data_IF_558658536918
#
_entry.id   IF_558658536918
#
_cell.length_a   1.000
_cell.length_b   1.000
_cell.length_c   1.000
_cell.angle_alpha   90.00
_cell.angle_beta   90.00
_cell.angle_gamma   90.00
#
_symmetry.space_group_name_H-M   'P 1'
#
loop_
_entity.id
_entity.type
_entity.pdbx_description
1 polymer ?
#
# COMPACT_ATOMS: atom_id res chain seq x y z
N UNK A 1 35.92 4.95 9.63
CA UNK A 1 35.47 3.92 10.26
C UNK A 1 35.85 2.88 9.97
N UNK A 2 36.52 1.86 10.86
CA UNK A 2 37.14 0.71 10.77
C UNK A 2 36.27 -0.61 10.26
N UNK A 3 37.14 -1.40 9.70
CA UNK A 3 36.32 -2.74 9.15
C UNK A 3 35.74 -3.29 10.12
N UNK A 4 36.44 -3.85 11.30
CA UNK A 4 36.33 -4.58 12.49
C UNK A 4 35.20 -3.88 13.17
N UNK A 5 34.77 -2.41 13.33
CA UNK A 5 33.42 -1.57 13.97
C UNK A 5 32.68 -2.12 13.14
N UNK A 6 32.44 -1.97 11.42
CA UNK A 6 31.39 -2.85 10.95
C UNK A 6 31.26 -4.34 11.11
N UNK A 7 31.78 -5.00 11.18
CA UNK A 7 31.67 -6.14 11.32
C UNK A 7 31.28 -6.67 12.76
N UNK A 8 31.52 -5.87 14.15
CA UNK A 8 30.85 -6.02 14.84
C UNK A 8 29.58 -5.12 15.04
N UNK A 9 28.93 -4.12 14.28
CA UNK A 9 28.12 -3.82 13.82
C UNK A 9 27.32 -5.25 12.93
N UNK A 10 27.67 -6.10 11.95
CA UNK A 10 27.22 -6.95 11.43
C UNK A 10 26.36 -8.39 12.42
N UNK A 11 26.97 -8.00 13.10
CA UNK A 11 26.95 -9.33 14.74
C UNK A 11 26.12 -8.93 15.53
N UNK A 12 25.45 -7.68 15.61
CA UNK A 12 24.75 -7.47 16.26
C UNK A 12 25.13 -7.07 17.93
N UNK A 13 26.73 -7.04 17.86
CA UNK A 13 27.38 -6.49 19.54
C UNK A 13 26.76 -5.64 20.27
N UNK A 14 26.32 -5.72 21.16
CA UNK A 14 25.71 -4.62 22.12
C UNK A 14 26.54 -3.60 22.97
N UNK A 15 27.77 -3.64 22.70
CA UNK A 15 29.25 -3.07 22.91
C UNK A 15 29.48 -1.90 21.34
N UNK A 16 28.64 -1.39 20.26
CA UNK A 16 28.64 -0.63 19.13
C UNK A 16 28.40 0.76 19.62
N UNK A 17 28.96 2.05 19.59
CA UNK A 17 28.47 3.11 19.85
C UNK A 17 27.64 3.99 18.67
N UNK A 18 26.10 4.06 18.97
CA UNK A 18 25.25 4.45 18.61
C UNK A 18 25.93 5.49 17.09
N UNK A 19 26.88 5.96 17.61
CA UNK A 19 27.59 6.96 16.49
C UNK A 19 28.42 6.41 15.62
N UNK A 20 28.91 4.64 15.71
CA UNK A 20 29.03 3.76 14.70
C UNK A 20 28.01 3.84 13.69
N UNK A 21 27.04 3.44 13.56
CA UNK A 21 25.92 2.86 13.35
C UNK A 21 25.51 4.24 12.14
N UNK A 22 25.71 5.52 12.95
CA UNK A 22 25.10 7.02 12.18
C UNK A 22 26.09 6.77 10.78
N UNK A 23 27.42 7.04 11.03
CA UNK A 23 28.58 7.04 10.44
C UNK A 23 28.15 5.84 9.32
N UNK A 24 27.95 4.25 9.56
CA UNK A 24 27.25 3.61 8.18
C UNK A 24 26.37 3.96 7.54
N UNK A 25 25.13 3.98 7.66
CA UNK A 25 24.46 4.95 7.66
C UNK A 25 24.62 5.68 6.46
N UNK A 26 25.34 7.05 7.25
CA UNK A 26 26.17 8.11 6.49
C UNK A 26 26.68 7.83 5.45
N UNK A 27 27.40 6.67 5.40
CA UNK A 27 28.24 6.07 3.96
C UNK A 27 27.65 5.51 2.85
N UNK A 28 26.03 4.96 3.56
CA UNK A 28 25.36 4.53 2.57
C UNK A 28 24.33 5.47 2.20
N UNK A 29 24.62 6.69 2.26
CA UNK A 29 23.36 7.67 1.96
C UNK A 29 21.95 7.73 2.88
N UNK A 30 22.01 7.36 3.53
CA UNK A 30 20.68 7.09 4.45
C UNK A 30 20.43 8.13 5.53
N UNK A 31 19.65 8.70 6.04
CA UNK A 31 19.37 9.70 7.04
C UNK A 31 18.66 9.38 8.34
N UNK A 32 19.40 9.49 9.16
CA UNK A 32 18.69 9.48 10.41
C UNK A 32 17.73 10.01 11.29
N UNK A 33 16.60 9.79 11.42
CA UNK A 33 15.70 10.66 11.87
C UNK A 33 15.06 10.18 13.46
N UNK A 34 15.32 11.04 14.24
CA UNK A 34 14.81 10.37 15.53
C UNK A 34 12.83 11.00 15.50
N UNK A 35 12.47 9.61 15.52
CA UNK A 35 10.73 9.41 15.76
C UNK A 35 10.36 9.19 16.96
N UNK A 36 9.37 10.13 17.77
CA UNK A 36 8.70 10.41 19.39
C UNK A 36 7.96 9.30 18.80
N UNK A 37 8.09 8.26 20.28
CA UNK A 37 7.27 7.48 20.51
C UNK A 37 5.91 7.21 20.14
N UNK A 38 5.02 8.13 20.90
CA UNK A 38 4.05 8.77 20.64
C UNK A 38 4.06 8.72 18.71
N UNK A 39 4.70 9.36 17.65
CA UNK A 39 4.50 9.06 16.39
C UNK A 39 4.60 7.66 15.93
N UNK A 40 5.94 7.02 16.76
CA UNK A 40 5.91 5.58 16.34
C UNK A 40 4.79 4.86 16.47
N UNK A 41 4.11 5.02 17.32
CA UNK A 41 2.87 4.44 17.55
C UNK A 41 1.34 4.98 16.86
N UNK A 42 1.71 6.17 16.58
CA UNK A 42 0.82 6.51 15.11
C UNK A 42 0.96 5.94 13.71
N UNK A 43 2.46 5.37 13.71
CA UNK A 43 2.70 4.46 12.29
C UNK A 43 2.16 2.92 12.87
N UNK A 44 1.74 2.57 13.72
CA UNK A 44 0.44 1.54 13.92
C UNK A 44 -0.45 2.47 12.87
N UNK A 45 -1.26 1.32 11.93
CA UNK A 45 -1.75 2.14 10.72
C UNK A 45 -3.42 2.14 11.25
N UNK A 46 -3.55 2.44 12.80
CA UNK A 46 -5.06 2.61 13.37
C UNK A 46 -5.54 3.76 13.87
N UNK A 47 -4.63 4.73 14.02
CA UNK A 47 -4.84 6.10 14.56
C UNK A 47 -3.71 7.40 14.39
N UNK A 48 -3.93 7.67 13.33
CA UNK A 48 -4.90 9.08 13.69
C UNK A 48 -5.26 10.00 12.52
N UNK A 49 -4.74 9.55 11.58
CA UNK A 49 -5.11 10.65 9.97
C UNK A 49 -4.95 9.19 9.34
N UNK A 50 -6.18 8.49 8.61
CA UNK A 50 -5.76 7.28 7.52
C UNK A 50 -4.84 7.42 6.57
N UNK A 51 -3.85 6.75 6.29
CA UNK A 51 -2.67 6.46 5.68
C UNK A 51 -2.79 7.31 4.15
N UNK A 52 -1.64 7.84 4.38
CA UNK A 52 -2.24 8.77 2.77
C UNK A 52 -1.57 7.95 1.80
N UNK A 53 -3.17 7.50 1.16
CA UNK A 53 -3.14 6.33 0.45
C UNK A 53 -2.99 6.71 -1.04
N UNK A 54 -2.50 8.31 -1.33
CA UNK A 54 -2.34 8.80 -2.53
C UNK A 54 -0.69 7.93 -2.74
N UNK A 55 -0.08 7.53 -2.02
CA UNK A 55 1.03 7.24 -2.72
C UNK A 55 1.39 5.59 -2.62
N UNK A 56 0.50 4.80 -1.74
CA UNK A 56 0.09 3.65 -1.67
C UNK A 56 -1.04 2.37 -1.68
N UNK A 57 -1.11 1.64 -2.49
CA UNK A 57 -1.70 0.76 -2.56
C UNK A 57 -2.17 -0.14 -1.46
N UNK A 58 -3.43 -0.25 -0.89
CA UNK A 58 -2.94 -1.53 0.38
C UNK A 58 -3.24 -2.86 -0.14
N UNK A 59 -3.04 -3.50 0.89
CA UNK A 59 -3.21 -5.28 -0.05
C UNK A 59 -4.40 -5.91 0.47
N UNK A 60 -5.16 -5.13 1.27
CA UNK A 60 -7.01 -5.48 1.47
C UNK A 60 -7.34 -4.14 1.86
N UNK A 61 -8.28 -3.59 1.17
CA UNK A 61 -9.32 -2.81 1.40
C UNK A 61 -10.65 -3.45 2.24
N UNK A 62 -10.62 -2.65 3.85
CA UNK A 62 -11.78 -2.99 3.99
C UNK A 62 -13.07 -2.56 3.99
N UNK A 63 -13.88 -2.78 3.72
CA UNK A 63 -15.16 -1.89 3.62
C UNK A 63 -15.76 -0.89 4.87
N UNK A 64 -15.97 -1.65 5.94
CA UNK A 64 -15.62 -0.85 6.90
C UNK A 64 -15.28 1.38 6.77
N UNK A 65 -14.31 0.74 6.55
CA UNK A 65 -13.65 2.20 6.53
C UNK A 65 -14.19 3.00 5.41
N UNK A 66 -14.42 2.62 4.15
CA UNK A 66 -14.76 3.26 2.95
C UNK A 66 -16.51 2.98 2.54
N UNK A 67 -17.39 4.25 3.31
CA UNK A 67 -18.81 3.72 3.15
C UNK A 67 -19.34 4.07 1.96
N UNK A 68 -18.87 4.78 1.02
CA UNK A 68 -19.07 4.36 -0.61
C UNK A 68 -18.94 3.12 -1.13
N UNK A 69 -17.57 2.69 -0.97
CA UNK A 69 -16.71 1.24 -1.76
C UNK A 69 -18.24 0.58 -0.67
N UNK A 70 -18.65 0.34 0.54
CA UNK A 70 -19.52 -0.60 0.68
C UNK A 70 -21.04 -0.42 0.88
N UNK A 71 -21.50 0.74 0.10
CA UNK A 71 -22.77 0.85 -0.28
C UNK A 71 -22.73 0.58 -2.21
N UNK A 72 -21.50 0.63 -2.80
CA UNK A 72 -21.70 0.15 -4.14
C UNK A 72 -21.52 -1.43 -3.99
N UNK A 73 -20.58 -1.92 -2.86
CA UNK A 73 -20.48 -3.15 -3.02
C UNK A 73 -21.38 -4.44 -2.63
N UNK A 74 -22.75 -3.89 -2.34
CA UNK A 74 -23.75 -4.34 -2.28
C UNK A 74 -23.95 -6.04 -3.21
N UNK A 75 -23.38 -5.94 -4.31
CA UNK A 75 -23.25 -7.51 -4.54
C UNK A 75 -22.38 -8.29 -3.79
N UNK A 76 -21.50 -7.83 -2.89
CA UNK A 76 -20.26 -8.52 -2.79
C UNK A 76 -20.76 -9.08 -1.43
N UNK A 77 -21.68 -10.16 -1.70
CA UNK A 77 -22.09 -10.88 0.21
C UNK A 77 -20.86 -11.39 0.82
N UNK A 78 -20.60 -11.55 2.27
CA UNK A 78 -19.85 -12.17 2.77
C UNK A 78 -18.20 -11.95 2.95
N UNK A 79 -17.92 -10.79 2.21
CA UNK A 79 -16.43 -10.45 2.35
C UNK A 79 -16.13 -9.25 2.42
N UNK A 80 -15.50 -9.25 4.05
CA UNK A 80 -15.51 -7.86 5.00
C UNK A 80 -13.61 -6.88 4.27
N UNK A 81 -13.32 -7.55 3.24
CA UNK A 81 -12.31 -6.57 2.75
C UNK A 81 -11.88 -7.44 1.34
N UNK A 82 -11.58 -6.25 0.53
CA UNK A 82 -11.47 -6.42 -1.04
C UNK A 82 -9.97 -6.68 -1.34
N UNK A 83 -9.93 -7.19 -2.79
CA UNK A 83 -8.74 -6.85 -3.43
C UNK A 83 -8.49 -5.60 -3.68
N UNK A 84 -7.44 -4.48 -3.99
CA UNK A 84 -7.21 -3.61 -4.93
C UNK A 84 -7.74 -3.73 -6.04
N UNK A 85 -7.58 -4.52 -6.78
CA UNK A 85 -8.06 -5.36 -7.94
C UNK A 85 -9.81 -4.85 -8.24
N UNK A 86 -10.29 -5.33 -7.26
CA UNK A 86 -12.22 -5.98 -6.97
C UNK A 86 -12.51 -4.55 -6.55
N UNK A 87 -11.78 -3.49 -5.83
CA UNK A 87 -12.24 -2.28 -5.06
C UNK A 87 -12.54 -1.47 -6.32
N UNK A 88 -11.46 -1.18 -7.11
CA UNK A 88 -11.45 -0.38 -8.45
C UNK A 88 -12.42 -0.95 -8.95
N UNK A 89 -12.42 -2.25 -9.73
CA UNK A 89 -13.28 -2.43 -10.42
C UNK A 89 -14.99 -2.32 -10.03
N UNK A 90 -15.01 -2.32 -8.37
CA UNK A 90 -16.45 -1.81 -7.97
C UNK A 90 -16.84 -0.54 -8.51
N UNK A 91 -15.99 0.37 -8.24
CA UNK A 91 -15.82 1.90 -8.16
C UNK A 91 -16.12 2.39 -9.67
N UNK A 92 -15.13 1.53 -11.12
CA UNK A 92 -15.44 1.57 -12.10
C UNK A 92 -16.73 1.71 -13.02
N UNK A 93 -17.22 0.03 -12.32
CA UNK A 93 -18.88 -0.39 -12.83
C UNK A 93 -19.82 0.03 -12.39
N UNK A 94 -19.70 0.50 -10.80
CA UNK A 94 -20.42 1.61 -10.32
C UNK A 94 -20.63 2.94 -10.34
N UNK A 95 -19.90 3.59 -11.59
CA UNK A 95 -19.46 5.43 -11.29
C UNK A 95 -20.44 6.28 -11.12
N UNK A 96 -21.83 5.69 -12.09
CA UNK A 96 -22.65 6.45 -11.99
C UNK A 96 -23.48 6.55 -10.67
N UNK A 97 -23.43 5.32 -9.99
CA UNK A 97 -23.87 5.70 -8.69
C UNK A 97 -22.78 5.80 -7.55
N UNK A 98 -21.82 6.84 -8.04
CA UNK A 98 -21.23 7.15 -6.72
C UNK A 98 -21.17 8.25 -6.29
N UNK A 99 -21.32 8.77 -5.17
CA UNK A 99 -21.38 10.07 -4.88
C UNK A 99 -20.08 10.40 -4.29
N UNK A 100 -19.30 11.54 -5.26
CA UNK A 100 -18.11 11.85 -5.01
C UNK A 100 -18.05 13.40 -3.99
N UNK A 101 -19.23 13.81 -3.89
CA UNK A 101 -19.37 14.64 -2.68
C UNK A 101 -19.37 14.54 -1.71
N UNK A 102 -19.96 12.64 -1.03
CA UNK A 102 -20.28 12.11 -0.07
C UNK A 102 -18.90 11.31 0.49
N UNK A 103 -17.87 11.36 -0.38
CA UNK A 103 -16.73 10.96 0.28
C UNK A 103 -15.64 11.32 1.14
N UNK A 104 -14.92 10.49 2.29
CA UNK A 104 -14.19 11.15 2.77
C UNK A 104 -12.65 11.19 2.53
N UNK A 105 -12.00 12.06 2.51
CA UNK A 105 -11.07 12.71 1.89
C UNK A 105 -9.73 11.25 1.82
N UNK A 106 -9.72 10.17 2.71
CA UNK A 106 -9.44 9.20 2.65
C UNK A 106 -9.69 7.94 1.51
N UNK A 107 -10.70 8.09 1.21
CA UNK A 107 -11.85 7.85 0.19
C UNK A 107 -11.19 7.57 -1.14
N UNK A 108 -11.11 9.11 -1.12
CA UNK A 108 -10.61 9.74 -2.67
C UNK A 108 -9.36 9.38 -2.91
N UNK A 109 -8.52 9.63 -1.81
CA UNK A 109 -6.98 9.00 -1.57
C UNK A 109 -7.08 7.75 -2.19
N UNK A 110 -7.74 6.94 -1.73
CA UNK A 110 -7.70 5.58 -2.35
C UNK A 110 -8.35 5.49 -3.60
N UNK A 111 -9.02 5.92 -4.33
CA UNK A 111 -9.74 5.35 -5.81
C UNK A 111 -8.74 6.11 -6.11
N UNK A 112 -7.54 7.39 -6.09
CA UNK A 112 -6.93 7.99 -6.78
C UNK A 112 -5.84 6.98 -6.78
N UNK A 113 -4.81 6.28 -5.78
CA UNK A 113 -4.08 5.58 -5.45
C UNK A 113 -4.61 4.37 -6.57
N UNK A 114 -5.97 3.66 -6.48
CA UNK A 114 -5.70 2.52 -7.08
C UNK A 114 -5.63 2.63 -8.49
N UNK A 115 -6.37 4.64 -9.07
CA UNK A 115 -6.54 4.34 -10.41
C UNK A 115 -4.73 4.23 -11.06
N UNK A 116 -4.52 5.01 -10.40
CA UNK A 116 -3.02 5.24 -10.89
C UNK A 116 -1.51 3.78 -10.63
N UNK A 117 -2.11 3.25 -9.73
CA UNK A 117 -1.82 2.10 -9.73
C UNK A 117 -2.15 0.92 -10.86
N UNK A 118 -3.08 0.52 -11.01
CA UNK A 118 -4.07 -0.39 -11.76
C UNK A 118 -4.33 0.14 -12.66
N UNK A 119 -5.05 1.42 -13.08
CA UNK A 119 -5.96 2.04 -13.95
C UNK A 119 -5.04 1.91 -15.24
N UNK A 120 -4.14 1.85 -15.41
CA UNK A 120 -3.06 1.76 -16.92
C UNK A 120 -2.42 -0.03 -16.86
N UNK A 121 -3.23 -0.76 -16.64
CA UNK A 121 -2.86 -2.19 -16.43
C UNK A 121 -3.88 -3.30 -17.26
N UNK A 122 -5.13 -2.62 -17.12
CA UNK A 122 -5.96 -4.13 -17.14
C UNK A 122 -6.44 -3.76 -18.96
N UNK A 123 -5.66 -3.15 -19.66
CA UNK A 123 -6.46 -3.12 -21.04
C UNK A 123 -5.63 -3.28 -22.16
N UNK A 124 -4.04 -4.08 -21.66
CA UNK A 124 -3.20 -4.59 -22.18
C UNK A 124 -2.33 -5.60 -21.42
N UNK A 125 -2.83 -6.94 -21.38
CA UNK A 125 -2.03 -8.16 -20.94
C UNK A 125 -2.59 -9.14 -20.29
N UNK A 126 -4.14 -9.75 -20.23
CA UNK A 126 -4.85 -10.76 -19.97
C UNK A 126 -6.00 -11.11 -21.54
N UNK A 127 -5.68 -11.04 -22.64
CA UNK A 127 -5.85 -11.57 -23.80
C UNK A 127 -5.40 -11.98 -24.57
N UNK A 128 -4.05 -12.46 -24.59
CA UNK A 128 -3.18 -13.46 -25.32
C UNK A 128 -2.77 -14.93 -24.74
N UNK A 129 -3.13 -14.86 -23.80
CA UNK A 129 -2.93 -16.35 -22.85
C UNK A 129 -3.98 -17.14 -23.02
N UNK A 130 -4.77 -17.42 -24.02
CA UNK A 130 -5.92 -18.12 -24.66
C UNK A 130 -5.94 -18.94 -25.77
N UNK A 131 -4.61 -18.21 -26.80
CA UNK A 131 -4.57 -18.92 -28.32
C UNK A 131 -3.22 -19.45 -28.63
N UNK A 132 -3.36 -20.86 -27.79
CA UNK A 132 -1.95 -21.74 -27.90
C UNK A 132 -2.70 -22.64 -27.86
N UNK A 133 -2.58 -23.60 -29.29
CA UNK A 133 -2.52 -25.18 -28.48
C UNK A 133 -3.83 -26.01 -28.85
N UNK A 134 -4.25 -26.14 -29.88
CA UNK A 134 -4.70 -27.80 -30.30
C UNK A 134 -4.36 -27.76 -31.48
N UNK A 135 -3.85 -28.77 -31.78
CA UNK A 135 -3.02 -29.27 -32.96
C UNK A 135 -4.45 -30.63 -33.76
N UNK A 136 -4.35 -30.10 -34.80
CA UNK A 136 -4.60 -31.10 -35.66
C UNK A 136 -5.46 -32.55 -35.45
N UNK A 137 -6.62 -32.46 -36.58
CA UNK A 137 -7.14 -33.92 -37.25
C UNK A 137 -8.12 -33.30 -38.49
#
# INVERSE_FOLDING_TARGET
MSRVTLHRIEKGEPSVAAGAWANAMAALGMSLVALNAEDAQATRPEDVNGPNLANWIPVRVRLADYPQLKALAWQVHGTEALTPVEALGIYERNARHLDTAAMSPAEQALLLALQTGLGKGLGQGLGDAAAVGTPDV
#
